data_IF_678713757627
#
_entry.id   IF_678713757627
#
_cell.length_a   1.000
_cell.length_b   1.000
_cell.length_c   1.000
_cell.angle_alpha   90.00
_cell.angle_beta   90.00
_cell.angle_gamma   90.00
#
_symmetry.space_group_name_H-M   'P 1'
#
loop_
_entity.id
_entity.type
_entity.pdbx_description
1 polymer ?
#
# COMPACT_ATOMS: atom_id res chain seq x y z
N UNK A 1 -7.44 -14.79 18.87
CA UNK A 1 -6.45 -13.80 18.62
C UNK A 1 -7.19 -12.55 18.37
N UNK A 2 -6.13 -11.32 18.43
CA UNK A 2 -6.90 -10.05 18.32
C UNK A 2 -6.80 -9.52 17.33
N UNK A 3 -7.69 -9.04 16.26
CA UNK A 3 -7.09 -8.01 15.45
C UNK A 3 -6.67 -7.00 15.76
N UNK A 4 -5.66 -6.66 15.30
CA UNK A 4 -4.97 -5.04 15.49
C UNK A 4 -5.66 -4.20 14.62
N UNK A 5 -6.20 -3.13 15.03
CA UNK A 5 -6.80 -1.80 14.71
C UNK A 5 -5.75 -0.75 14.72
N UNK A 6 -5.38 -0.55 13.39
CA UNK A 6 -4.62 0.91 13.98
C UNK A 6 -5.26 2.21 12.72
N UNK A 7 -5.83 2.99 13.55
CA UNK A 7 -6.53 3.70 12.44
C UNK A 7 -6.12 5.09 12.41
N UNK A 8 -6.37 5.84 10.90
CA UNK A 8 -5.52 6.87 10.62
C UNK A 8 -6.71 7.53 10.10
N UNK A 9 -6.66 8.82 10.68
CA UNK A 9 -7.97 9.80 10.29
C UNK A 9 -7.56 10.74 9.21
N UNK A 10 -7.83 10.10 8.00
CA UNK A 10 -8.33 11.73 7.24
C UNK A 10 -9.38 12.00 7.24
N UNK A 11 -9.77 13.79 7.29
CA UNK A 11 -10.72 14.31 6.95
C UNK A 11 -11.52 14.90 5.60
N UNK A 12 -12.14 14.66 4.63
CA UNK A 12 -12.24 14.66 3.61
C UNK A 12 -14.01 15.44 4.12
N UNK A 13 -13.94 16.44 3.79
CA UNK A 13 -15.61 16.75 4.14
C UNK A 13 -16.03 16.45 5.33
N UNK A 14 -16.98 15.69 5.24
CA UNK A 14 -18.17 15.05 6.15
C UNK A 14 -17.74 13.07 6.56
N UNK A 15 -16.64 12.85 5.46
CA UNK A 15 -16.13 11.39 5.75
C UNK A 15 -14.82 11.72 6.45
N UNK A 16 -14.56 10.29 6.93
CA UNK A 16 -13.23 9.89 7.16
C UNK A 16 -13.03 8.57 6.86
N UNK A 17 -11.50 8.49 6.66
CA UNK A 17 -11.24 7.45 6.14
C UNK A 17 -10.55 6.26 7.21
N UNK A 18 -10.59 5.24 7.89
CA UNK A 18 -9.71 4.22 8.59
C UNK A 18 -9.21 3.34 7.82
N UNK A 19 -7.80 2.85 8.37
CA UNK A 19 -7.04 1.84 7.59
C UNK A 19 -7.11 0.67 8.88
N UNK A 20 -7.26 -0.02 8.14
CA UNK A 20 -7.72 -1.56 8.94
C UNK A 20 -7.27 -2.38 8.76
N UNK A 21 -6.10 -3.06 9.75
CA UNK A 21 -5.20 -3.96 9.79
C UNK A 21 -5.86 -5.48 9.70
N UNK A 22 -6.35 -5.70 8.49
CA UNK A 22 -7.28 -6.67 7.81
C UNK A 22 -6.17 -7.74 7.03
N UNK A 23 -5.55 -9.01 8.13
CA UNK A 23 -4.74 -9.74 7.89
C UNK A 23 -4.72 -10.46 6.48
N UNK A 24 -6.21 -11.34 6.24
CA UNK A 24 -6.21 -11.56 4.94
C UNK A 24 -6.27 -10.50 4.10
N UNK A 25 -6.94 -9.84 3.96
CA UNK A 25 -6.86 -8.66 3.00
C UNK A 25 -5.46 -8.06 2.63
N UNK A 26 -4.74 -7.95 3.44
CA UNK A 26 -3.47 -7.99 2.73
C UNK A 26 -2.92 -9.01 2.09
N UNK A 27 -2.92 -10.04 2.86
CA UNK A 27 -2.39 -11.29 2.22
C UNK A 27 -2.65 -11.14 1.06
N UNK A 28 -4.12 -10.96 0.97
CA UNK A 28 -4.46 -10.95 -0.50
C UNK A 28 -3.70 -10.31 -1.35
N UNK A 29 -4.02 -9.19 -0.92
CA UNK A 29 -2.86 -7.88 -1.47
C UNK A 29 -1.68 -7.94 -2.38
N UNK A 30 -1.01 -8.90 -1.43
CA UNK A 30 0.31 -8.93 -1.35
C UNK A 30 0.80 -10.67 -2.33
N UNK A 31 -0.07 -11.17 -2.58
CA UNK A 31 -0.15 -12.10 -3.48
C UNK A 31 -0.35 -11.57 -4.58
N UNK A 32 -1.75 -10.75 -5.03
CA UNK A 32 -1.78 -9.93 -5.97
C UNK A 32 -0.23 -9.45 -7.04
N UNK A 33 -0.06 -8.91 -5.71
CA UNK A 33 1.60 -7.73 -6.54
C UNK A 33 2.17 -9.06 -6.89
N UNK A 34 2.19 -10.06 -6.18
CA UNK A 34 3.68 -11.22 -6.52
C UNK A 34 2.88 -11.70 -8.05
N UNK A 35 1.86 -12.16 -7.82
CA UNK A 35 1.46 -12.33 -9.36
C UNK A 35 1.22 -11.60 -10.32
N UNK A 36 1.27 -9.91 -10.37
CA UNK A 36 1.17 -8.98 -11.43
C UNK A 36 2.50 -8.80 -11.84
N UNK A 37 3.51 -8.73 -10.74
CA UNK A 37 5.17 -8.63 -10.80
C UNK A 37 5.44 -9.89 -11.58
N UNK A 38 5.11 -10.85 -11.63
CA UNK A 38 5.85 -12.25 -12.01
C UNK A 38 6.68 -13.14 -11.43
N UNK A 39 6.61 -12.93 -9.92
CA UNK A 39 8.20 -13.51 -9.19
C UNK A 39 7.19 -14.49 -8.48
N UNK A 40 8.45 -15.53 -8.37
CA UNK A 40 8.40 -16.75 -7.45
C UNK A 40 8.89 -16.99 -5.96
N UNK A 41 9.13 -15.24 -5.66
CA UNK A 41 9.38 -15.15 -3.91
C UNK A 41 7.79 -15.32 -3.34
N UNK A 42 8.28 -15.65 -2.21
CA UNK A 42 7.17 -15.56 -1.34
C UNK A 42 6.38 -14.30 -1.01
N UNK A 43 5.42 -13.70 -1.08
CA UNK A 43 4.86 -12.76 -1.49
C UNK A 43 5.06 -11.62 0.28
N UNK A 44 5.58 -12.27 1.36
CA UNK A 44 5.42 -11.32 2.23
C UNK A 44 6.93 -10.72 2.56
N UNK A 45 7.71 -12.05 1.47
CA UNK A 45 9.21 -11.57 1.64
C UNK A 45 9.24 -10.37 0.22
N UNK A 46 8.58 -10.61 -0.50
CA UNK A 46 8.67 -9.83 -1.46
C UNK A 46 8.32 -8.11 -1.36
N UNK A 47 6.93 -8.36 -0.76
CA UNK A 47 6.15 -7.43 -0.71
C UNK A 47 7.16 -6.42 0.93
N UNK A 48 8.15 -7.12 1.52
CA UNK A 48 9.38 -6.29 2.72
C UNK A 48 9.87 -5.46 1.56
N UNK A 49 10.65 -6.44 0.42
CA UNK A 49 11.65 -5.69 -0.26
C UNK A 49 11.28 -5.07 -0.99
N UNK A 50 10.13 -4.49 -1.11
CA UNK A 50 9.04 -3.14 -1.65
C UNK A 50 9.40 -2.53 -0.87
N UNK A 51 9.11 -2.22 0.55
CA UNK A 51 9.01 -1.58 1.94
C UNK A 51 10.07 -0.91 1.34
N UNK A 52 11.33 -1.60 1.68
CA UNK A 52 12.73 -0.79 1.62
C UNK A 52 12.98 -0.20 0.72
N UNK A 53 12.60 -0.49 -0.27
CA UNK A 53 12.61 0.36 -2.08
C UNK A 53 11.93 1.73 -1.66
N UNK A 54 10.41 1.35 -1.40
CA UNK A 54 10.08 2.50 -1.19
C UNK A 54 10.23 3.78 -0.10
N UNK A 55 11.12 2.95 1.11
CA UNK A 55 11.54 4.00 1.91
C UNK A 55 13.06 4.55 1.09
N UNK A 56 13.38 4.24 -0.08
CA UNK A 56 14.72 4.80 -0.61
C UNK A 56 13.69 5.70 -1.85
N UNK A 57 13.20 5.49 -2.52
CA UNK A 57 11.86 6.45 -2.97
C UNK A 57 11.69 7.76 -2.14
N UNK A 58 10.88 7.46 -1.43
CA UNK A 58 10.31 8.72 -0.40
C UNK A 58 11.82 9.49 -0.10
N UNK A 59 12.81 9.32 0.27
CA UNK A 59 14.31 9.82 0.64
C UNK A 59 14.17 11.23 -0.52
N UNK A 60 14.35 9.98 -1.50
CA UNK A 60 14.69 11.26 -2.87
C UNK A 60 13.98 11.81 -3.38
N UNK A 61 12.37 11.61 -3.03
CA UNK A 61 11.19 12.32 -3.57
C UNK A 61 11.59 13.79 -2.74
N UNK A 62 11.46 13.69 -1.64
CA UNK A 62 11.57 14.51 -0.18
C UNK A 62 12.92 15.33 -0.44
N UNK A 63 13.93 14.73 -0.71
CA UNK A 63 15.08 15.56 -1.03
C UNK A 63 14.81 16.49 -2.57
N UNK A 64 14.26 15.99 -3.34
CA UNK A 64 14.30 16.74 -4.65
C UNK A 64 12.45 17.18 -4.61
N UNK A 65 12.32 17.00 -4.12
CA UNK A 65 11.07 17.75 -3.85
C UNK A 65 10.25 17.54 -5.43
N UNK A 66 10.38 16.35 -6.18
CA UNK A 66 9.83 15.72 -6.93
C UNK A 66 8.79 14.40 -6.90
N UNK A 67 8.38 13.92 -7.91
CA UNK A 67 7.19 12.75 -7.48
C UNK A 67 7.68 12.34 -8.67
N UNK A 68 7.66 10.75 -8.83
CA UNK A 68 7.97 9.70 -10.19
C UNK A 68 6.19 9.85 -10.25
N UNK A 69 5.79 9.83 -11.58
CA UNK A 69 4.51 8.86 -12.03
C UNK A 69 4.58 7.31 -11.49
N UNK A 70 3.40 7.04 -11.29
CA UNK A 70 3.57 5.60 -11.17
C UNK A 70 3.81 4.53 -12.08
N UNK A 71 4.44 4.58 -13.41
CA UNK A 71 4.91 3.66 -14.09
C UNK A 71 6.25 3.84 -13.52
N UNK A 72 6.94 5.03 -13.45
CA UNK A 72 8.28 4.90 -13.45
C UNK A 72 8.37 4.79 -11.67
N UNK A 73 7.85 4.71 -10.91
CA UNK A 73 7.76 4.63 -9.84
C UNK A 73 8.14 2.97 -9.35
N UNK A 74 7.31 1.95 -10.23
CA UNK A 74 7.30 0.86 -10.29
C UNK A 74 8.55 0.38 -10.94
N UNK A 75 8.58 0.82 -11.97
CA UNK A 75 9.73 0.63 -12.87
C UNK A 75 11.72 0.77 -12.47
N UNK A 76 11.71 1.79 -12.02
CA UNK A 76 12.88 2.19 -11.65
C UNK A 76 13.00 2.06 -10.32
N UNK A 77 12.04 2.31 -9.23
CA UNK A 77 12.03 1.82 -7.76
C UNK A 77 12.04 0.87 -7.16
N UNK A 78 10.54 0.16 -6.95
CA UNK A 78 9.99 -0.65 -6.81
C UNK A 78 10.84 -1.96 -7.35
N UNK A 79 10.52 -2.50 -8.59
CA UNK A 79 11.08 -3.04 -9.68
C UNK A 79 11.94 -3.42 -10.28
N UNK A 80 12.86 -2.79 -9.95
CA UNK A 80 13.63 -2.58 -11.77
C UNK A 80 14.41 -3.70 -12.19
N UNK A 81 14.33 -5.05 -11.02
CA UNK A 81 14.66 -6.04 -11.79
C UNK A 81 14.06 -6.84 -12.63
N UNK A 82 12.63 -6.02 -12.73
CA UNK A 82 12.12 -7.07 -13.61
C UNK A 82 11.89 -5.65 -15.17
N UNK A 83 11.01 -6.78 -16.20
CA UNK A 83 11.19 -5.89 -17.31
C UNK A 83 10.36 -4.60 -17.60
N UNK A 84 10.63 -3.45 -18.06
CA UNK A 84 9.87 -2.14 -18.01
C UNK A 84 8.81 -2.05 -18.28
N UNK A 85 8.88 -2.61 -19.77
CA UNK A 85 7.84 -3.04 -20.58
C UNK A 85 6.76 -3.80 -20.23
N UNK A 86 6.81 -4.94 -19.16
CA UNK A 86 5.89 -5.85 -18.80
C UNK A 86 5.93 -4.82 -17.28
N UNK A 87 6.10 -4.37 -16.89
CA UNK A 87 6.08 -3.45 -15.86
C UNK A 87 4.97 -2.43 -15.42
N UNK A 88 5.50 -1.25 -16.71
CA UNK A 88 4.80 0.20 -16.94
C UNK A 88 3.57 -0.15 -17.19
N UNK A 89 2.98 -0.54 -17.78
CA UNK A 89 1.35 -1.08 -18.29
C UNK A 89 0.74 -1.36 -16.56
N UNK A 90 1.11 -1.64 -15.78
CA UNK A 90 0.77 -2.25 -14.28
C UNK A 90 0.90 -1.31 -12.99
N UNK A 91 1.12 -0.15 -13.66
CA UNK A 91 1.46 0.76 -12.44
C UNK A 91 0.70 1.35 -11.78
N UNK A 92 -1.07 1.57 -12.23
CA UNK A 92 -1.93 1.99 -11.52
C UNK A 92 -2.40 0.43 -10.56
N UNK A 93 -2.22 -0.24 -10.99
CA UNK A 93 -3.11 -1.37 -10.17
C UNK A 93 -1.98 -1.88 -9.35
N UNK A 94 -0.86 -1.92 -9.68
CA UNK A 94 0.41 -2.60 -9.06
C UNK A 94 0.34 -1.24 -7.55
N UNK A 95 0.30 -0.15 -7.99
CA UNK A 95 -0.02 1.04 -7.02
C UNK A 95 -1.06 0.44 -5.98
N UNK A 96 -2.74 -0.08 -6.59
CA UNK A 96 -3.81 0.41 -5.92
C UNK A 96 -3.46 -1.28 -4.72
N UNK A 97 -2.86 -2.23 -5.46
CA UNK A 97 -2.59 -3.02 -4.53
C UNK A 97 -1.81 -3.25 -3.69
N UNK A 98 -0.55 -2.17 -3.98
CA UNK A 98 0.51 -2.21 -2.97
C UNK A 98 -0.33 -1.29 -1.50
N UNK A 99 -1.29 -0.65 -1.63
CA UNK A 99 -1.74 0.46 -1.01
C UNK A 99 -2.95 -0.65 0.00
N UNK A 100 -3.39 -1.80 -0.98
CA UNK A 100 -4.19 -2.91 -0.36
C UNK A 100 -3.33 -3.49 0.68
N UNK A 101 -2.32 -3.62 0.36
CA UNK A 101 -0.90 -4.62 1.75
C UNK A 101 -0.66 -4.34 2.42
N UNK A 102 -1.23 -2.53 2.98
CA UNK A 102 -0.95 -1.98 3.94
C UNK A 102 -2.28 -2.19 4.77
N UNK A 103 -3.08 -2.42 4.63
CA UNK A 103 -4.73 -2.21 5.29
C UNK A 103 -5.97 -1.75 4.45
N UNK A 104 -7.12 -2.54 5.01
CA UNK A 104 -8.42 -2.11 4.28
C UNK A 104 -8.57 -0.37 4.55
N UNK A 105 -8.72 0.21 3.80
CA UNK A 105 -9.44 1.19 3.86
C UNK A 105 -10.85 1.54 3.89
N UNK A 106 -10.99 2.22 5.06
CA UNK A 106 -12.91 2.23 5.23
C UNK A 106 -13.29 3.35 5.10
N UNK A 107 -14.66 4.21 4.51
CA UNK A 107 -15.00 5.29 4.53
C UNK A 107 -16.29 5.18 5.49
N UNK A 108 -16.13 6.15 6.56
CA UNK A 108 -16.98 5.89 7.26
C UNK A 108 -17.87 7.75 7.94
N UNK A 109 -18.91 7.84 8.04
CA UNK A 109 -19.37 9.47 8.71
C UNK A 109 -18.55 9.49 10.21
N UNK A 110 -17.97 10.76 10.39
CA UNK A 110 -16.99 11.45 11.13
C UNK A 110 -17.69 10.61 12.57
N UNK A 111 -18.67 10.63 12.79
CA UNK A 111 -19.18 10.50 14.58
C UNK A 111 -19.20 8.72 14.66
N UNK A 112 -19.26 8.08 13.48
CA UNK A 112 -18.77 6.75 13.99
C UNK A 112 -17.05 6.09 13.81
N UNK A 113 -16.22 7.39 13.57
CA UNK A 113 -14.51 6.82 13.67
C UNK A 113 -14.16 6.33 15.10
N UNK A 114 -14.98 7.77 16.05
CA UNK A 114 -14.61 7.57 17.44
C UNK A 114 -14.81 6.42 18.24
N UNK A 115 -16.46 5.98 18.06
CA UNK A 115 -16.81 4.97 18.64
C UNK A 115 -15.70 3.82 17.96
N UNK A 116 -15.13 3.39 16.93
CA UNK A 116 -14.51 2.45 16.51
C UNK A 116 -13.08 2.41 17.02
N UNK A 117 -12.28 3.83 17.16
CA UNK A 117 -11.71 3.65 17.85
C UNK A 117 -11.01 3.58 19.07
N UNK A 118 -12.30 4.28 20.20
CA UNK A 118 -12.11 3.46 21.28
C UNK A 118 -12.73 2.17 21.83
N UNK A 119 -13.37 1.52 20.67
CA UNK A 119 -13.37 -0.40 21.20
C UNK A 119 -11.91 -0.91 20.60
N UNK A 120 -11.36 -0.12 20.05
CA UNK A 120 -9.68 -0.41 20.11
C UNK A 120 -8.95 -0.64 20.98
N UNK A 121 -9.05 -0.83 21.60
CA UNK A 121 -8.48 0.31 23.14
C UNK A 121 -8.24 -1.27 24.16
#
# INVERSE_FOLDING_TARGET
MTTSIEAIFIDLGNTLRILIKDQAHMARARQEIARLVGTNEDPVAFCAKLDERYKLYRKWAFETLTEAPESELWVRWLVPDFPAERIAPLGAELTFQYRQSMGRRVVVDGGRVVVVQMVKA
#
